data_IF_986220136541
#
_entry.id   IF_986220136541
#
_cell.length_a   1.000
_cell.length_b   1.000
_cell.length_c   1.000
_cell.angle_alpha   90.00
_cell.angle_beta   90.00
_cell.angle_gamma   90.00
#
_symmetry.space_group_name_H-M   'P 1'
#
loop_
_entity.id
_entity.type
_entity.pdbx_description
1 polymer ?
#
# COMPACT_ATOMS: atom_id res chain seq x y z
N UNK A 1 1.22 -13.23 8.56
CA UNK A 1 1.32 -12.15 7.71
C UNK A 1 -0.04 -11.39 6.82
N UNK A 2 0.00 -9.93 6.90
CA UNK A 2 -1.04 -9.16 6.37
C UNK A 2 -1.05 -7.48 5.73
N UNK A 3 -2.05 -7.77 5.83
CA UNK A 3 -2.02 -5.84 4.87
C UNK A 3 -2.60 -4.81 6.43
N UNK A 4 -2.38 -4.10 6.35
CA UNK A 4 -2.61 -2.97 7.43
C UNK A 4 -2.69 -1.57 6.59
N UNK A 5 -4.36 -0.83 6.90
CA UNK A 5 -4.23 0.26 6.35
C UNK A 5 -4.65 1.30 7.40
N UNK A 6 -3.68 2.44 7.39
CA UNK A 6 -3.69 3.68 8.27
C UNK A 6 -4.36 4.69 7.55
N UNK A 7 -5.64 4.95 7.93
CA UNK A 7 -6.35 6.25 7.48
C UNK A 7 -7.09 7.16 8.78
N UNK A 8 -6.62 8.10 8.92
CA UNK A 8 -7.14 8.82 10.07
C UNK A 8 -9.00 9.14 9.94
N UNK A 9 -9.95 9.13 10.75
CA UNK A 9 -11.15 8.92 10.88
C UNK A 9 -11.79 8.48 10.18
N UNK A 10 -11.08 6.74 9.62
CA UNK A 10 -11.59 5.96 9.00
C UNK A 10 -12.41 4.56 10.57
N UNK A 11 -13.49 4.41 9.89
CA UNK A 11 -14.05 3.24 10.36
C UNK A 11 -13.66 2.03 10.08
N UNK A 12 -13.47 0.65 11.06
CA UNK A 12 -12.78 -0.15 10.82
C UNK A 12 -13.26 -0.79 9.70
N UNK A 13 -14.89 -0.74 9.56
CA UNK A 13 -15.26 -1.24 8.39
C UNK A 13 -14.69 -0.89 6.59
N UNK A 14 -14.63 0.75 6.93
CA UNK A 14 -14.47 1.29 5.39
C UNK A 14 -12.46 0.82 5.55
N UNK A 15 -12.02 0.58 6.49
CA UNK A 15 -10.26 0.02 6.79
C UNK A 15 -10.37 -1.43 5.82
N UNK A 16 -11.49 -2.07 6.07
CA UNK A 16 -11.37 -3.43 5.54
C UNK A 16 -11.95 -3.73 3.97
N UNK A 17 -12.52 -2.57 3.75
CA UNK A 17 -12.84 -2.25 2.15
C UNK A 17 -11.97 -1.86 1.88
N UNK A 18 -10.67 -1.00 1.99
CA UNK A 18 -9.61 -0.69 1.64
C UNK A 18 -8.44 -1.62 1.26
N UNK A 19 -8.26 -2.85 2.24
CA UNK A 19 -7.55 -3.65 2.68
C UNK A 19 -8.02 -4.84 1.19
N UNK A 20 -8.92 -4.72 1.42
CA UNK A 20 -10.27 -6.16 0.31
C UNK A 20 -9.59 -5.58 -1.31
N UNK A 21 -9.70 -4.04 -1.49
CA UNK A 21 -9.41 -3.19 -2.49
C UNK A 21 -8.05 -3.55 -2.74
N UNK A 22 -6.84 -3.31 -2.25
CA UNK A 22 -5.46 -3.56 -2.10
C UNK A 22 -5.21 -4.60 -2.56
N UNK A 23 -5.99 -5.84 -1.87
CA UNK A 23 -5.81 -7.59 -2.13
C UNK A 23 -6.59 -7.63 -3.81
N UNK A 24 -7.47 -7.12 -4.07
CA UNK A 24 -7.41 -7.14 -5.81
C UNK A 24 -6.73 -6.71 -6.25
N UNK A 25 -5.89 -5.54 -6.50
CA UNK A 25 -5.11 -5.24 -7.22
C UNK A 25 -3.39 -6.26 -7.29
N UNK A 26 -3.41 -6.70 -6.32
CA UNK A 26 -1.87 -7.35 -5.91
C UNK A 26 -2.90 -8.73 -7.12
N UNK A 27 -3.94 -9.76 -6.82
CA UNK A 27 -4.15 -10.71 -7.16
C UNK A 27 -4.58 -10.45 -8.65
N UNK A 28 -5.12 -8.94 -9.25
CA UNK A 28 -5.11 -8.55 -10.64
C UNK A 28 -3.67 -9.13 -11.46
N UNK A 29 -2.39 -8.23 -11.02
CA UNK A 29 -1.66 -8.18 -10.99
C UNK A 29 -0.64 -9.51 -11.08
N UNK A 30 -1.01 -10.31 -10.44
CA UNK A 30 -0.52 -11.89 -10.23
C UNK A 30 1.02 -12.00 -9.28
N UNK A 31 0.66 -10.95 -8.45
CA UNK A 31 2.06 -10.82 -7.57
C UNK A 31 1.69 -10.59 -6.14
N UNK A 32 2.38 -11.17 -5.29
CA UNK A 32 1.63 -11.29 -3.75
C UNK A 32 1.98 -9.89 -3.05
N UNK A 33 0.92 -9.54 -2.09
CA UNK A 33 1.99 -8.13 -1.34
C UNK A 33 3.04 -8.13 -0.77
N UNK A 34 4.04 -9.42 0.19
CA UNK A 34 5.46 -9.19 0.01
C UNK A 34 6.08 -8.77 -0.95
N UNK A 35 6.12 -9.31 -2.30
CA UNK A 35 6.60 -9.29 -3.69
C UNK A 35 6.44 -7.73 -4.01
N UNK A 36 5.50 -7.02 -3.74
CA UNK A 36 5.21 -5.44 -4.00
C UNK A 36 5.26 -4.70 -3.07
N UNK A 37 5.21 -4.84 -2.01
CA UNK A 37 5.82 -4.62 -0.61
C UNK A 37 7.72 -4.23 -0.56
N UNK A 38 8.66 -5.87 -1.01
CA UNK A 38 9.79 -5.39 -1.94
C UNK A 38 10.17 -4.38 -2.51
N UNK A 39 9.53 -4.39 -3.94
CA UNK A 39 9.55 -3.90 -4.87
C UNK A 39 9.60 -2.09 -4.53
N UNK A 40 8.61 -1.55 -3.85
CA UNK A 40 8.72 -0.38 -2.53
C UNK A 40 9.56 -0.15 -2.27
N UNK A 41 10.19 -1.26 -1.43
CA UNK A 41 11.64 -0.54 -0.82
C UNK A 41 12.84 -0.37 -1.64
N UNK A 42 13.21 -1.66 -2.56
CA UNK A 42 14.16 -0.83 -3.45
C UNK A 42 13.52 0.33 -4.21
N UNK A 43 12.55 1.07 -4.80
CA UNK A 43 12.38 2.20 -5.29
C UNK A 43 12.92 3.05 -3.77
N UNK A 44 12.58 2.61 -2.52
CA UNK A 44 12.60 4.07 -1.88
C UNK A 44 14.12 4.19 -1.42
N UNK A 45 15.01 3.00 -1.56
CA UNK A 45 16.11 2.89 -1.45
C UNK A 45 16.93 3.46 -2.84
N UNK A 46 16.53 3.25 -3.74
CA UNK A 46 17.20 4.09 -4.85
C UNK A 46 17.08 5.57 -4.71
N UNK A 47 15.71 5.86 -4.06
CA UNK A 47 15.18 7.95 -4.22
C UNK A 47 16.40 7.73 -3.11
N UNK A 48 16.36 7.32 -1.89
CA UNK A 48 17.37 7.66 -0.50
C UNK A 48 19.11 7.78 -1.26
N UNK A 49 18.86 6.98 -2.01
CA UNK A 49 20.25 6.42 -2.44
C UNK A 49 20.60 7.99 -3.61
N UNK A 50 19.70 8.49 -4.15
CA UNK A 50 19.80 9.74 -5.01
C UNK A 50 19.65 9.03 -6.36
N UNK A 51 19.03 8.40 -6.71
CA UNK A 51 18.69 7.14 -7.93
C UNK A 51 20.00 7.00 -8.39
N UNK A 52 21.18 6.55 -7.65
CA UNK A 52 22.27 6.01 -8.07
C UNK A 52 22.24 4.49 -8.38
N UNK A 53 22.83 4.24 -9.67
CA UNK A 53 22.78 2.80 -9.99
C UNK A 53 21.29 2.48 -10.84
N UNK A 54 20.85 1.71 -11.05
CA UNK A 54 19.47 1.27 -11.46
C UNK A 54 18.66 0.32 -10.75
N UNK A 55 17.42 0.92 -10.45
CA UNK A 55 16.12 -0.10 -10.17
C UNK A 55 15.51 -1.35 -11.06
N UNK A 56 15.58 -2.81 -10.64
CA UNK A 56 15.36 -3.64 -11.71
C UNK A 56 14.06 -3.52 -12.16
N UNK A 57 14.13 -3.75 -13.79
CA UNK A 57 12.33 -3.55 -14.11
C UNK A 57 11.28 -4.62 -13.29
N UNK A 58 11.96 -5.51 -12.56
CA UNK A 58 11.00 -6.36 -11.56
C UNK A 58 10.47 -5.71 -10.75
N UNK A 59 11.57 -5.06 -9.96
CA UNK A 59 11.30 -4.24 -9.21
C UNK A 59 10.48 -3.01 -9.17
N UNK A 60 11.06 -2.59 -10.18
CA UNK A 60 9.82 -1.28 -10.88
C UNK A 60 8.55 -1.60 -10.55
N UNK A 61 8.00 -2.97 -11.39
CA UNK A 61 7.00 -3.07 -11.61
C UNK A 61 5.78 -3.35 -10.35
N UNK A 62 6.99 -3.75 -9.63
CA UNK A 62 6.38 -4.68 -8.05
C UNK A 62 5.74 -3.50 -7.41
N UNK A 63 7.05 -2.27 -7.80
CA UNK A 63 6.78 -1.03 -6.79
C UNK A 63 5.42 -0.34 -6.89
N UNK A 64 4.78 -0.09 -8.61
CA UNK A 64 4.17 0.73 -9.40
C UNK A 64 2.99 0.14 -8.89
N UNK A 65 3.06 -1.77 -8.66
CA UNK A 65 1.28 -2.22 -8.25
C UNK A 65 1.32 -1.69 -6.43
N UNK A 66 2.07 -1.74 -6.50
CA UNK A 66 2.19 -1.31 -4.43
C UNK A 66 1.46 0.28 -4.59
N UNK A 67 1.64 0.71 -5.17
CA UNK A 67 1.42 2.50 -5.54
C UNK A 67 -0.42 2.29 -5.87
N UNK A 68 -0.56 1.55 -7.17
CA UNK A 68 -1.66 0.78 -7.27
C UNK A 68 -2.69 0.48 -6.36
N UNK A 69 -2.23 -0.56 -5.37
CA UNK A 69 -2.71 -1.18 -4.53
C UNK A 69 -3.00 -0.21 -3.69
N UNK A 70 -1.90 0.66 -2.48
CA UNK A 70 -2.65 2.14 -2.23
C UNK A 70 -3.53 2.86 -2.29
N UNK A 71 -3.79 3.21 -3.41
CA UNK A 71 -4.15 4.35 -4.24
C UNK A 71 -6.06 3.52 -4.27
N UNK A 72 -6.04 2.15 -4.96
CA UNK A 72 -6.96 1.20 -4.36
C UNK A 72 -8.07 1.51 -3.09
N UNK A 73 -6.61 0.67 -2.31
CA UNK A 73 -7.23 0.87 -0.39
C UNK A 73 -7.80 2.24 -0.04
N UNK A 74 -7.06 3.45 -0.55
CA UNK A 74 -7.75 5.19 0.04
C UNK A 74 -8.76 4.68 -0.81
N UNK A 75 -9.04 4.78 -2.11
CA UNK A 75 -10.36 5.37 -2.59
C UNK A 75 -11.64 4.46 -2.25
N UNK A 76 -11.33 2.87 -1.67
CA UNK A 76 -12.19 1.99 -1.31
C UNK A 76 -12.69 2.70 0.23
N UNK A 77 -11.57 3.18 0.48
CA UNK A 77 -11.96 3.70 2.14
C UNK A 77 -13.04 4.96 2.05
N UNK A 78 -12.47 5.42 0.92
CA UNK A 78 -13.16 7.52 1.13
C UNK A 78 -14.57 6.98 0.33
N UNK A 79 -15.13 5.96 -0.08
CA UNK A 79 -15.99 6.23 -0.79
C UNK A 79 -17.00 7.38 -0.10
N UNK A 80 -17.76 8.45 -0.68
CA UNK A 80 -18.68 9.14 -0.28
C UNK A 80 -18.18 10.53 1.03
N UNK A 81 -16.56 10.05 0.77
CA UNK A 81 -16.24 11.24 1.85
C UNK A 81 -16.54 12.75 1.19
N UNK A 82 -16.31 14.11 1.22
CA UNK A 82 -16.43 14.84 0.78
C UNK A 82 -15.19 15.64 0.24
N UNK A 83 -14.69 15.87 -0.87
CA UNK A 83 -13.28 16.55 -1.47
C UNK A 83 -12.20 17.08 -0.39
N UNK A 84 -12.59 17.93 1.07
CA UNK A 84 -12.04 18.74 2.00
C UNK A 84 -11.26 17.30 2.55
N UNK A 85 -11.77 16.29 2.84
CA UNK A 85 -11.69 15.19 3.99
C UNK A 85 -11.04 14.24 3.03
N UNK A 86 -10.74 13.93 1.68
CA UNK A 86 -9.24 13.35 1.52
C UNK A 86 -7.97 13.37 2.32
N UNK A 87 -7.77 12.17 2.61
CA UNK A 87 -6.74 12.25 3.59
C UNK A 87 -5.19 12.37 3.21
N UNK A 88 -4.99 12.37 2.17
CA UNK A 88 -3.94 13.66 1.56
C UNK A 88 -2.53 12.62 2.02
N UNK A 89 -1.21 12.77 2.39
CA UNK A 89 -0.25 12.50 3.05
C UNK A 89 -0.61 12.09 4.45
N UNK A 90 -1.24 11.38 4.84
CA UNK A 90 -1.91 11.01 6.31
C UNK A 90 -2.14 9.73 5.91
N UNK A 91 -2.19 8.75 4.77
CA UNK A 91 -2.73 7.58 4.91
C UNK A 91 -1.22 6.49 4.06
N UNK A 92 -1.51 5.44 4.65
CA UNK A 92 -0.63 4.40 5.12
C UNK A 92 -1.07 3.06 4.31
N UNK A 93 -0.56 2.53 3.28
CA UNK A 93 -0.60 0.92 3.15
C UNK A 93 0.75 0.38 3.60
N UNK A 94 0.22 -1.05 4.58
CA UNK A 94 1.41 -1.62 4.99
C UNK A 94 1.57 -2.94 5.22
N UNK A 95 2.44 -3.99 4.98
CA UNK A 95 2.99 -4.94 4.93
C UNK A 95 3.42 -5.53 6.44
N UNK A 96 2.75 -6.03 6.98
CA UNK A 96 3.35 -7.05 7.95
C UNK A 96 3.24 -8.47 8.02
N UNK A 97 4.52 -8.88 8.90
CA UNK A 97 4.56 -10.31 9.58
C UNK A 97 4.34 -10.42 10.96
N UNK A 98 3.29 -11.90 11.20
CA UNK A 98 3.27 -12.15 12.22
C UNK A 98 3.73 -11.92 13.52
N UNK A 99 5.36 -11.41 13.93
CA UNK A 99 5.92 -10.91 14.84
C UNK A 99 5.87 -9.53 14.91
N UNK A 100 5.72 -8.81 14.07
CA UNK A 100 4.97 -7.47 13.87
C UNK A 100 3.72 -6.93 14.19
N UNK A 101 2.90 -7.85 14.22
CA UNK A 101 1.58 -7.67 15.10
C UNK A 101 1.54 -7.04 16.50
N UNK A 102 1.07 -5.38 16.35
CA UNK A 102 0.85 -5.05 17.92
C UNK A 102 -0.35 -5.89 18.15
N UNK A 103 -0.38 -5.97 19.44
CA UNK A 103 -0.93 -7.05 20.41
C UNK A 103 -2.45 -5.90 20.33
N UNK A 104 -4.08 -6.40 20.20
CA UNK A 104 -5.16 -5.70 20.25
C UNK A 104 -5.28 -4.93 21.31
#
# INVERSE_FOLDING_TARGET
MGLRLRIKGVSPADIQRGIAAAEAVFKAAGITAFRACSGMFELECWDDDGFEGELSEEDSKAASVWLEAEAAAIDACCVGWPDHKMPGSLSSLEYYTDAESPNH
#
